data_IF_432555397219
#
_entry.id   IF_432555397219
#
_cell.length_a   1.000
_cell.length_b   1.000
_cell.length_c   1.000
_cell.angle_alpha   90.00
_cell.angle_beta   90.00
_cell.angle_gamma   90.00
#
_symmetry.space_group_name_H-M   'P 1'
#
loop_
_entity.id
_entity.type
_entity.pdbx_description
1 polymer ?
#
# COMPACT_ATOMS: atom_id res chain seq x y z
N UNK A 1 -15.12 -10.61 -2.30
CA UNK A 1 -14.33 -10.48 -1.02
C UNK A 1 -12.79 -10.95 -1.05
N UNK A 2 -13.19 -12.25 -1.51
CA UNK A 2 -12.39 -13.12 -2.12
C UNK A 2 -11.07 -13.03 -3.04
N UNK A 3 -11.93 -12.37 -4.11
CA UNK A 3 -10.54 -11.17 -5.08
C UNK A 3 -9.69 -10.66 -4.84
N UNK A 4 -10.06 -9.61 -4.16
CA UNK A 4 -9.31 -8.71 -3.21
C UNK A 4 -8.48 -9.21 -1.76
N UNK A 5 -8.72 -10.54 -1.66
CA UNK A 5 -7.76 -11.35 -0.70
C UNK A 5 -6.69 -12.04 -1.58
N UNK A 6 -7.65 -12.70 -2.55
CA UNK A 6 -5.88 -13.22 -3.45
C UNK A 6 -4.99 -11.87 -4.05
N UNK A 7 -5.85 -10.78 -4.18
CA UNK A 7 -4.71 -9.91 -4.70
C UNK A 7 -3.87 -9.18 -3.32
N UNK A 8 -4.09 -9.52 -2.00
CA UNK A 8 -3.53 -8.77 -1.24
C UNK A 8 -2.16 -10.06 -1.00
N UNK A 9 -2.73 -11.19 -1.39
CA UNK A 9 -2.22 -12.37 -1.12
C UNK A 9 -0.87 -12.47 -2.24
N UNK A 10 -0.78 -11.92 -3.65
CA UNK A 10 0.20 -11.98 -4.30
C UNK A 10 1.08 -10.73 -4.01
N UNK A 11 0.46 -9.73 -3.50
CA UNK A 11 1.65 -8.80 -3.23
C UNK A 11 2.24 -8.91 -2.03
N UNK A 12 1.68 -9.42 -0.70
CA UNK A 12 2.39 -10.55 0.26
C UNK A 12 4.06 -10.49 -0.41
N UNK A 13 3.69 -11.20 -1.92
CA UNK A 13 5.39 -11.96 -2.19
C UNK A 13 6.47 -10.80 -2.22
N UNK A 14 5.99 -9.93 -2.79
CA UNK A 14 6.94 -8.94 -2.91
C UNK A 14 7.79 -8.23 -1.49
N UNK A 15 9.34 -7.68 -1.48
CA UNK A 15 10.06 -7.50 -0.31
C UNK A 15 9.10 -5.58 0.44
N UNK A 16 8.66 -5.61 -0.53
CA UNK A 16 7.64 -4.04 -0.32
C UNK A 16 6.42 -4.15 -1.17
N UNK A 17 5.02 -3.89 -0.58
CA UNK A 17 4.24 -3.68 -1.47
C UNK A 17 3.24 -2.68 -0.58
N UNK A 18 2.18 -1.75 -1.96
CA UNK A 18 1.62 -0.88 -1.48
C UNK A 18 -0.16 -1.10 -1.93
N UNK A 19 -0.86 -0.65 -0.99
CA UNK A 19 -2.22 -0.61 -1.36
C UNK A 19 -2.51 1.06 -1.24
N UNK A 20 -3.11 1.74 -2.13
CA UNK A 20 -2.78 2.81 -2.60
C UNK A 20 -4.50 3.45 -2.59
N UNK A 21 -5.57 4.07 -1.78
CA UNK A 21 -6.58 4.06 -1.63
C UNK A 21 -6.83 5.63 -2.06
N UNK A 22 -7.94 6.07 -3.05
CA UNK A 22 -8.36 7.20 -3.92
C UNK A 22 -9.40 7.58 -2.61
N UNK A 23 -8.93 7.61 -1.39
CA UNK A 23 -10.22 8.23 -0.69
C UNK A 23 -9.23 8.22 1.17
N UNK A 24 -10.15 9.02 1.96
CA UNK A 24 -9.44 9.50 3.58
C UNK A 24 -9.92 8.40 4.11
N UNK A 25 -9.22 7.77 4.86
CA UNK A 25 -10.52 6.79 6.05
C UNK A 25 -11.52 7.90 6.40
N UNK A 26 -11.31 8.94 6.63
CA UNK A 26 -13.15 9.77 7.17
C UNK A 26 -14.11 9.46 5.79
N UNK A 27 -13.80 9.31 4.78
CA UNK A 27 -14.42 9.14 3.46
C UNK A 27 -14.84 7.35 3.52
N UNK A 28 -13.94 6.73 3.69
CA UNK A 28 -14.11 5.85 3.96
C UNK A 28 -15.38 4.80 5.07
N UNK A 29 -14.93 5.97 6.37
CA UNK A 29 -16.02 5.10 7.50
C UNK A 29 -17.34 5.85 6.89
N UNK A 30 -17.26 6.95 6.35
CA UNK A 30 -18.81 7.75 5.95
C UNK A 30 -19.30 8.23 5.00
N UNK A 31 -19.46 6.71 3.84
CA UNK A 31 -19.80 7.14 2.43
C UNK A 31 -20.45 7.77 2.06
N UNK A 32 -21.85 7.58 3.12
CA UNK A 32 -22.60 8.72 2.75
C UNK A 32 -22.88 10.22 2.74
N UNK A 33 -21.64 10.59 3.57
CA UNK A 33 -21.50 11.53 3.33
C UNK A 33 -20.63 12.56 2.44
N UNK A 34 -20.18 11.78 1.85
CA UNK A 34 -19.14 11.97 0.77
C UNK A 34 -19.62 11.82 -0.85
N UNK A 35 -20.09 10.53 -0.65
CA UNK A 35 -20.60 9.89 -1.64
C UNK A 35 -21.90 9.91 -1.82
N UNK A 36 -23.32 10.65 -1.97
CA UNK A 36 -24.58 10.62 -2.14
C UNK A 36 -25.33 9.87 -3.04
N UNK A 37 -24.90 9.62 -3.67
CA UNK A 37 -24.81 8.22 -5.01
C UNK A 37 -24.43 6.86 -4.32
N UNK A 38 -23.67 6.73 -2.81
CA UNK A 38 -23.02 5.84 -2.44
C UNK A 38 -24.46 4.50 -2.26
N UNK A 39 -24.64 3.74 -2.98
CA UNK A 39 -25.74 2.44 -2.91
C UNK A 39 -25.12 1.28 -2.02
N UNK A 40 -24.13 0.73 -1.58
CA UNK A 40 -23.49 -0.47 -1.50
C UNK A 40 -23.99 -0.26 0.54
N UNK A 41 -24.50 -1.73 0.51
CA UNK A 41 -24.94 -1.65 2.35
C UNK A 41 -23.68 -2.27 3.06
N UNK A 42 -22.65 -2.03 2.15
CA UNK A 42 -21.08 -2.63 3.27
C UNK A 42 -21.02 -1.78 4.69
N UNK A 43 -21.10 -2.60 5.96
CA UNK A 43 -20.70 -1.60 6.34
C UNK A 43 -19.30 -0.92 6.61
N UNK A 44 -19.25 0.41 6.81
CA UNK A 44 -17.82 0.82 7.18
C UNK A 44 -16.99 0.59 8.61
N UNK A 45 -17.84 -0.32 9.64
CA UNK A 45 -17.27 -0.70 10.77
C UNK A 45 -16.37 -2.20 10.34
N UNK A 46 -16.73 -2.96 8.83
CA UNK A 46 -16.28 -4.29 8.85
C UNK A 46 -15.09 -3.99 7.73
N UNK A 47 -15.17 -2.44 7.10
CA UNK A 47 -13.92 -2.60 6.55
C UNK A 47 -12.97 -2.03 7.15
N UNK A 48 -12.97 -1.14 8.18
CA UNK A 48 -12.35 -0.63 9.04
C UNK A 48 -11.60 -1.90 10.23
N UNK A 49 -12.10 -2.86 10.23
CA UNK A 49 -11.85 -4.12 10.69
C UNK A 49 -11.00 -5.14 10.02
N UNK A 50 -11.24 -5.39 8.82
CA UNK A 50 -11.27 -5.93 7.65
C UNK A 50 -9.79 -5.28 7.31
N UNK A 51 -9.76 -3.93 7.47
CA UNK A 51 -8.62 -3.38 7.24
C UNK A 51 -7.38 -3.05 8.14
N UNK A 52 -7.35 -3.17 9.22
CA UNK A 52 -6.70 -2.97 10.26
C UNK A 52 -6.11 -4.47 10.73
N UNK A 53 -7.15 -5.43 10.63
CA UNK A 53 -6.59 -7.16 10.37
C UNK A 53 -5.42 -7.72 9.54
N UNK A 54 -5.71 -7.20 8.41
CA UNK A 54 -4.75 -7.38 6.80
C UNK A 54 -3.65 -6.05 7.19
N UNK A 55 -3.79 -5.28 7.59
CA UNK A 55 -2.41 -4.53 8.12
C UNK A 55 -1.33 -5.18 8.79
N UNK A 56 -1.60 -5.63 10.00
CA UNK A 56 -1.12 -6.64 11.05
C UNK A 56 -0.50 -8.10 10.05
N UNK A 57 -1.89 -8.77 9.09
CA UNK A 57 -1.73 -10.01 8.84
C UNK A 57 -0.48 -10.00 7.81
N UNK A 58 -0.42 -8.77 7.19
CA UNK A 58 0.45 -8.29 5.81
C UNK A 58 1.15 -7.75 5.80
N UNK A 59 2.49 -7.89 6.99
CA UNK A 59 3.15 -6.89 7.12
C UNK A 59 3.93 -5.99 6.39
N UNK A 60 4.29 -6.70 5.41
CA UNK A 60 5.14 -6.08 4.06
C UNK A 60 3.79 -5.38 3.24
N UNK A 61 2.73 -5.36 3.48
CA UNK A 61 1.78 -4.91 2.64
C UNK A 61 1.33 -3.24 3.04
N UNK A 62 2.20 -2.25 2.44
CA UNK A 62 1.38 -0.96 3.32
C UNK A 62 0.36 -0.29 2.91
N UNK A 63 -0.72 0.47 3.56
CA UNK A 63 -1.97 1.15 2.97
C UNK A 63 -2.14 2.69 3.43
N UNK A 64 -2.17 3.04 1.96
CA UNK A 64 -2.33 4.53 2.03
C UNK A 64 -3.81 5.04 1.75
N UNK A 65 -4.07 5.45 2.70
CA UNK A 65 -5.49 6.69 2.33
C UNK A 65 -5.13 7.75 1.93
N UNK A 66 -4.81 7.96 0.73
CA UNK A 66 -4.48 9.24 0.05
C UNK A 66 -5.35 10.36 -0.32
N UNK A 67 -6.63 9.96 -0.12
CA UNK A 67 -7.86 11.11 -0.78
C UNK A 67 -8.30 11.29 -1.72
N UNK A 68 -7.74 11.30 -2.93
CA UNK A 68 -7.91 12.06 -3.92
C UNK A 68 -7.09 11.25 -5.28
N UNK A 69 -7.58 11.37 -6.36
CA UNK A 69 -6.93 10.36 -7.58
C UNK A 69 -5.42 11.42 -7.57
N UNK A 70 -5.42 12.36 -7.55
CA UNK A 70 -4.25 13.38 -7.73
C UNK A 70 -2.97 12.90 -6.76
N UNK A 71 -3.96 12.87 -5.27
CA UNK A 71 -2.77 12.66 -4.42
C UNK A 71 -2.31 11.04 -4.24
N UNK A 72 -3.12 10.36 -4.75
CA UNK A 72 -2.87 8.62 -5.03
C UNK A 72 -1.36 8.35 -5.86
N UNK A 73 -1.83 9.44 -7.01
CA UNK A 73 -0.92 9.21 -8.23
C UNK A 73 0.35 9.58 -7.71
N UNK A 74 0.48 10.55 -6.83
CA UNK A 74 1.96 11.52 -6.51
C UNK A 74 2.28 10.09 -5.41
N UNK A 75 1.61 9.60 -4.51
CA UNK A 75 2.25 8.93 -3.09
C UNK A 75 2.70 7.39 -4.16
N UNK A 76 1.86 6.85 -5.49
CA UNK A 76 2.61 5.79 -6.25
C UNK A 76 3.95 6.34 -6.50
N UNK A 77 3.89 7.47 -6.88
CA UNK A 77 5.21 8.01 -7.57
C UNK A 77 6.65 7.54 -6.81
N UNK A 78 6.29 8.56 -5.50
CA UNK A 78 7.11 8.81 -4.60
C UNK A 78 8.02 7.04 -3.72
N UNK A 79 6.10 6.14 -3.81
CA UNK A 79 6.80 4.80 -2.97
C UNK A 79 7.65 4.25 -4.12
N UNK A 80 7.54 4.20 -5.75
CA UNK A 80 8.40 3.86 -6.64
C UNK A 80 9.57 4.08 -6.62
N UNK A 81 9.41 5.36 -6.35
CA UNK A 81 10.86 6.10 -6.30
C UNK A 81 11.86 6.00 -5.60
N UNK A 82 10.89 5.94 -4.08
CA UNK A 82 11.76 5.59 -3.12
C UNK A 82 12.72 4.41 -3.13
N UNK A 83 11.87 3.50 -3.39
CA UNK A 83 12.16 1.82 -3.46
C UNK A 83 13.06 1.64 -4.45
N UNK A 84 13.24 2.40 -5.17
CA UNK A 84 14.41 2.76 -7.03
C UNK A 84 15.49 3.23 -6.32
N UNK A 85 15.79 4.29 -5.55
CA UNK A 85 16.80 4.44 -5.00
C UNK A 85 17.30 4.02 -3.72
N UNK A 86 16.22 2.93 -2.78
CA UNK A 86 16.96 2.34 -2.19
C UNK A 86 17.42 1.23 -2.62
N UNK A 87 17.14 0.56 -3.74
CA UNK A 87 17.97 -0.74 -4.39
C UNK A 87 19.00 0.01 -4.55
N UNK A 88 19.03 0.55 -5.63
CA UNK A 88 20.24 1.22 -6.03
C UNK A 88 21.57 1.53 -5.28
N UNK A 89 21.18 2.31 -3.52
CA UNK A 89 22.36 2.61 -2.68
C UNK A 89 22.39 1.20 -2.19
N UNK A 90 21.87 0.32 -1.94
CA UNK A 90 21.93 -1.11 -1.65
C UNK A 90 23.13 -2.14 -2.25
N UNK A 91 22.50 -1.69 -3.81
CA UNK A 91 23.78 -2.77 -4.76
C UNK A 91 24.94 -1.83 -4.64
N UNK A 92 25.07 -0.80 -4.59
CA UNK A 92 26.74 -0.13 -4.65
C UNK A 92 27.10 -0.71 -3.32
N UNK A 93 26.31 -0.80 -2.56
CA UNK A 93 27.11 -1.28 -0.99
C UNK A 93 28.07 -2.20 -0.89
N UNK A 94 26.72 -3.08 -2.14
CA UNK A 94 26.98 -4.62 -1.74
C UNK A 94 28.20 -5.12 -2.87
N UNK A 95 28.68 -3.91 -3.85
CA UNK A 95 30.03 -4.10 -4.62
C UNK A 95 30.80 -3.83 -4.14
N UNK A 96 30.98 -2.80 -3.16
CA UNK A 96 32.27 -2.55 -2.31
C UNK A 96 32.10 -3.32 -1.60
N UNK A 97 30.99 -4.02 -0.96
CA UNK A 97 31.62 -5.31 -0.12
C UNK A 97 32.47 -6.20 -0.22
N UNK A 98 31.81 -6.31 -1.46
CA UNK A 98 32.78 -7.88 -2.67
C UNK A 98 33.68 -7.29 -3.10
N UNK A 99 34.24 -6.32 -3.42
CA UNK A 99 35.54 -6.05 -4.02
C UNK A 99 36.34 -6.14 -3.00
N UNK A 100 36.04 -5.68 -1.45
CA UNK A 100 37.25 -5.78 -0.17
C UNK A 100 37.32 -6.92 0.36
N UNK A 101 36.78 -8.09 -0.32
CA UNK A 101 36.60 -9.24 0.13
C UNK A 101 37.26 -9.90 -0.59
N UNK A 102 37.61 -9.63 -2.05
CA UNK A 102 38.59 -10.27 -2.94
C UNK A 102 40.21 -9.33 -3.38
N UNK A 103 40.02 -8.41 -2.78
CA UNK A 103 41.36 -8.36 -2.78
C UNK A 103 41.97 -8.25 -1.26
#
# INVERSE_FOLDING_TARGET
RERFEREVDKLQRYCVAAIVIEATLREVMRPAEFRPEWRSRLNPRSVYGTWQSWSQRYRNVHWHFAGSRRAAEVATFHLLERFYIEQEQYDDYRNERRKKRTA
#
